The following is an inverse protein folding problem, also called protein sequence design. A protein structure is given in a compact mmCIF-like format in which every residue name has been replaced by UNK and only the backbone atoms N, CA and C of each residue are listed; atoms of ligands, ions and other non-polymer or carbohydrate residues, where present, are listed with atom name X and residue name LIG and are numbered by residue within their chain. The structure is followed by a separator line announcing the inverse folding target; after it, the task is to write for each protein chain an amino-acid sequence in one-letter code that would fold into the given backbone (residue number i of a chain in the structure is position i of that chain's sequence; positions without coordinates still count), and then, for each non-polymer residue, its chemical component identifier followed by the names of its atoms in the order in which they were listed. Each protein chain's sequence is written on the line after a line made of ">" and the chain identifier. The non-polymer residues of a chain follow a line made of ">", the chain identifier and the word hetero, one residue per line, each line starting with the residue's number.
data_IF_281887254155
#
_entry.id   IF_281887254155
#
_cell.length_a   1.000
_cell.length_b   1.000
_cell.length_c   1.000
_cell.angle_alpha   90.00
_cell.angle_beta   90.00
_cell.angle_gamma   90.00
#
_symmetry.space_group_name_H-M   'P 1'
#
loop_
_entity.id
_entity.type
_entity.pdbx_description
1 polymer ?
#
# COMPACT_ATOMS: atom_id res chain seq x y z
N UNK A 1 -63.85 16.54 51.35
CA UNK A 1 -64.21 16.04 50.24
C UNK A 1 -62.60 15.65 49.10
N UNK A 2 -62.51 14.35 49.06
CA UNK A 2 -62.89 13.40 47.66
C UNK A 2 -62.88 14.06 46.49
N UNK A 3 -62.07 13.41 45.72
CA UNK A 3 -61.62 11.96 45.25
C UNK A 3 -61.37 12.09 43.77
N UNK A 4 -60.21 11.83 43.51
CA UNK A 4 -60.04 11.01 42.04
C UNK A 4 -58.02 11.35 42.35
N UNK A 5 -57.62 10.39 41.75
CA UNK A 5 -57.37 8.68 41.80
C UNK A 5 -56.23 8.92 40.50
N UNK A 6 -55.19 8.02 40.95
CA UNK A 6 -54.10 7.44 40.47
C UNK A 6 -54.52 6.97 39.27
N UNK A 7 -53.43 7.17 37.91
CA UNK A 7 -53.08 6.16 36.85
C UNK A 7 -51.51 6.35 36.37
N UNK A 8 -50.92 6.17 36.95
CA UNK A 8 -50.49 4.56 36.02
C UNK A 8 -49.42 4.89 34.90
N UNK A 9 -47.98 5.69 35.09
CA UNK A 9 -46.92 4.44 35.01
C UNK A 9 -46.85 3.95 33.69
N UNK A 10 -45.51 3.80 33.28
CA UNK A 10 -44.95 2.87 32.09
C UNK A 10 -44.45 3.81 30.38
N UNK A 11 -43.20 4.93 30.53
CA UNK A 11 -42.74 4.89 29.38
C UNK A 11 -40.69 5.54 29.98
N UNK A 12 -40.19 4.70 30.60
CA UNK A 12 -38.87 4.74 31.16
C UNK A 12 -38.48 3.27 30.99
N UNK A 13 -36.99 3.35 30.02
CA UNK A 13 -36.51 1.94 30.06
C UNK A 13 -37.01 1.32 28.69
N UNK A 14 -36.72 1.45 26.91
CA UNK A 14 -36.07 0.85 26.63
C UNK A 14 -35.52 1.16 24.86
N UNK A 15 -35.33 2.69 25.54
CA UNK A 15 -35.06 3.00 23.69
C UNK A 15 -33.43 3.80 23.19
N UNK A 16 -32.77 3.78 24.46
CA UNK A 16 -31.38 3.94 24.20
C UNK A 16 -30.27 2.77 23.69
N UNK A 17 -30.59 1.55 23.48
CA UNK A 17 -29.55 0.60 22.83
C UNK A 17 -29.78 0.07 21.21
N UNK A 18 -30.59 1.10 20.64
CA UNK A 18 -31.25 0.94 19.03
C UNK A 18 -30.46 1.40 18.25
N UNK A 19 -29.99 3.16 18.83
CA UNK A 19 -29.37 3.72 18.13
C UNK A 19 -27.70 3.43 17.71
N UNK A 20 -27.55 3.23 18.96
CA UNK A 20 -25.54 3.38 18.70
C UNK A 20 -25.38 1.49 17.65
N UNK A 21 -26.03 1.19 17.47
CA UNK A 21 -26.00 -0.09 16.68
C UNK A 21 -25.86 0.08 15.21
N UNK A 22 -26.78 1.23 14.90
CA UNK A 22 -27.02 1.65 13.13
C UNK A 22 -25.64 2.74 12.83
N UNK A 23 -25.02 2.87 13.78
CA UNK A 23 -23.73 3.94 13.21
C UNK A 23 -22.41 3.38 13.11
N UNK A 24 -22.56 1.61 14.05
CA UNK A 24 -21.26 0.80 13.64
C UNK A 24 -21.54 0.49 12.47
N UNK A 25 -22.88 -0.62 12.12
CA UNK A 25 -22.79 -1.14 10.87
C UNK A 25 -22.57 -0.34 9.62
N UNK A 26 -23.21 0.82 9.47
CA UNK A 26 -22.94 2.27 8.38
C UNK A 26 -21.79 2.61 8.67
N UNK A 27 -20.64 2.94 9.05
CA UNK A 27 -18.98 3.09 8.65
C UNK A 27 -18.63 1.63 8.64
N UNK A 28 -19.39 0.42 8.69
CA UNK A 28 -18.50 -0.67 8.10
C UNK A 28 -19.03 -1.01 7.17
N UNK A 29 -20.06 -0.67 6.44
CA UNK A 29 -20.23 -1.14 5.16
C UNK A 29 -19.77 0.60 4.18
N UNK A 30 -19.50 1.58 4.64
CA UNK A 30 -19.14 2.42 3.83
C UNK A 30 -17.29 2.49 3.39
N UNK A 31 -17.03 1.69 4.54
CA UNK A 31 -15.09 1.12 4.66
C UNK A 31 -15.35 -0.08 3.57
N UNK A 32 -16.01 -0.94 3.74
CA UNK A 32 -15.90 -2.21 2.85
C UNK A 32 -16.32 -1.86 1.56
N UNK A 33 -17.45 -1.06 1.08
CA UNK A 33 -18.00 -0.30 0.09
C UNK A 33 -16.68 0.45 -0.22
N UNK A 34 -15.68 1.60 0.07
CA UNK A 34 -14.87 1.90 -0.58
C UNK A 34 -13.33 1.10 -0.73
N UNK A 35 -13.14 -0.12 0.34
CA UNK A 35 -12.16 -0.76 0.10
C UNK A 35 -12.96 -1.92 -1.66
N UNK A 36 -13.73 -2.32 -1.67
CA UNK A 36 -14.48 -3.01 -3.11
C UNK A 36 -14.28 -1.91 -4.19
N UNK A 37 -14.72 -0.90 -3.95
CA UNK A 37 -15.00 0.24 -4.89
C UNK A 37 -13.31 0.53 -5.44
N UNK A 38 -12.15 0.14 -4.42
CA UNK A 38 -11.00 0.27 -5.36
C UNK A 38 -10.64 -1.00 -6.50
N UNK A 39 -11.50 -2.35 -6.64
CA UNK A 39 -11.60 -3.25 -6.78
C UNK A 39 -12.55 -3.18 -8.60
N UNK A 40 -12.92 -2.26 -8.94
CA UNK A 40 -14.13 -1.99 -9.87
C UNK A 40 -13.33 -1.79 -11.12
N UNK A 41 -13.20 -3.10 -12.92
CA UNK A 41 -11.78 -2.76 -13.68
C UNK A 41 -13.35 -2.24 -14.75
N UNK A 42 -12.17 -0.92 -14.64
CA UNK A 42 -12.84 0.16 -15.85
C UNK A 42 -13.07 -0.64 -17.34
N UNK A 43 -14.38 -0.61 -17.69
CA UNK A 43 -14.40 -0.76 -19.27
C UNK A 43 -13.96 0.00 -20.63
N UNK A 44 -13.09 -1.29 -21.19
CA UNK A 44 -12.79 -0.65 -22.66
C UNK A 44 -12.55 0.06 -23.13
N UNK A 45 -11.25 0.02 -23.76
CA UNK A 45 -10.81 0.69 -24.84
C UNK A 45 -9.46 0.20 -25.25
N UNK A 46 -9.07 -0.65 -26.40
CA UNK A 46 -8.06 -1.07 -27.31
C UNK A 46 -6.71 -0.19 -27.08
N UNK A 47 -6.10 -0.32 -26.44
CA UNK A 47 -4.39 -0.13 -25.81
C UNK A 47 -3.93 -1.51 -25.06
N UNK A 48 -3.07 -1.69 -25.48
CA UNK A 48 -1.92 -2.34 -24.60
C UNK A 48 -1.50 -2.08 -23.41
N UNK A 49 -2.61 -1.98 -22.54
CA UNK A 49 -2.94 -1.49 -21.16
C UNK A 49 -2.18 -2.98 -20.04
N UNK A 50 -1.61 -2.68 -19.01
CA UNK A 50 -1.10 -3.77 -18.50
C UNK A 50 -2.36 -4.26 -17.31
N UNK A 51 -3.22 -5.19 -18.27
CA UNK A 51 -4.46 -5.96 -17.63
C UNK A 51 -4.04 -6.52 -16.26
N UNK A 52 -4.11 -6.42 -15.61
CA UNK A 52 -4.61 -6.87 -14.17
C UNK A 52 -3.45 -7.52 -13.52
N UNK A 53 -2.00 -7.42 -13.41
CA UNK A 53 -1.20 -7.89 -12.36
C UNK A 53 -1.33 -6.91 -11.19
N UNK A 54 -1.89 -7.08 -10.09
CA UNK A 54 -1.75 -6.98 -8.55
C UNK A 54 -0.16 -6.61 -8.97
N UNK A 55 0.34 -5.42 -7.99
CA UNK A 55 1.73 -5.34 -7.81
C UNK A 55 2.83 -5.93 -6.93
N UNK A 56 3.34 -6.22 -7.53
CA UNK A 56 4.22 -7.93 -6.48
C UNK A 56 5.05 -7.30 -5.50
N UNK A 57 5.22 -6.15 -5.39
CA UNK A 57 5.99 -5.44 -4.07
C UNK A 57 6.20 -3.80 -4.47
N UNK A 58 6.59 -3.12 -3.63
CA UNK A 58 6.86 -1.31 -3.97
C UNK A 58 6.68 -0.52 -2.14
N UNK A 59 6.76 0.71 -2.84
CA UNK A 59 6.87 1.79 -1.41
C UNK A 59 5.79 2.89 -2.02
N UNK A 60 5.93 2.95 -0.72
CA UNK A 60 4.74 4.67 -0.55
C UNK A 60 5.44 5.58 0.44
N UNK A 61 5.55 6.52 0.32
CA UNK A 61 5.49 8.09 1.18
C UNK A 61 4.40 8.92 1.66
N UNK A 62 4.30 9.25 3.15
CA UNK A 62 3.40 10.74 3.10
C UNK A 62 3.91 10.93 3.91
N UNK A 63 3.77 12.72 3.68
CA UNK A 63 4.19 13.87 4.43
C UNK A 63 3.34 14.09 5.92
N UNK A 64 3.79 14.71 7.06
CA UNK A 64 3.04 14.47 7.93
C UNK A 64 1.60 15.34 7.65
N UNK A 65 1.63 16.07 7.05
CA UNK A 65 0.36 16.94 6.51
C UNK A 65 -0.26 16.63 5.38
N UNK A 66 -0.30 15.65 4.84
CA UNK A 66 -0.44 15.04 3.43
C UNK A 66 -0.54 15.96 2.53
N UNK A 67 0.34 16.91 2.34
CA UNK A 67 0.49 17.83 1.23
C UNK A 67 1.04 17.32 0.06
N UNK A 68 1.89 16.32 -0.13
CA UNK A 68 3.03 15.42 -1.03
C UNK A 68 2.73 14.09 -0.11
N UNK A 69 2.11 13.35 -0.89
CA UNK A 69 2.86 11.84 -1.16
C UNK A 69 2.94 10.94 -2.58
N UNK A 70 3.22 9.96 -2.37
CA UNK A 70 3.29 8.67 -3.65
C UNK A 70 3.78 7.94 -3.31
N UNK A 71 3.52 7.04 -4.76
CA UNK A 71 3.91 5.36 -4.42
C UNK A 71 4.92 5.32 -5.65
N UNK A 72 5.80 3.88 -5.44
CA UNK A 72 6.29 3.13 -6.44
C UNK A 72 5.43 1.75 -6.44
N UNK A 73 5.13 1.47 -7.67
CA UNK A 73 4.58 -0.17 -7.67
C UNK A 73 5.29 -0.73 -8.52
N UNK A 74 5.97 -2.08 -8.10
CA UNK A 74 6.56 -2.89 -9.31
C UNK A 74 5.85 -4.25 -9.65
N UNK A 75 6.11 -4.18 -10.89
CA UNK A 75 5.49 -5.30 -11.45
C UNK A 75 6.40 -6.29 -11.95
N UNK A 76 6.37 -7.66 -11.82
CA UNK A 76 7.67 -8.55 -12.46
C UNK A 76 6.97 -9.16 -13.72
N UNK A 77 7.87 -9.17 -14.61
CA UNK A 77 7.88 -9.25 -16.23
C UNK A 77 9.05 -10.49 -16.90
N UNK A 78 8.25 -11.54 -16.58
CA UNK A 78 9.11 -12.74 -17.30
C UNK A 78 9.41 -12.68 -18.32
N UNK A 79 10.10 -11.80 -19.24
CA UNK A 79 10.26 -11.49 -20.37
C UNK A 79 11.86 -12.41 -21.31
N UNK A 80 11.36 -13.34 -22.42
CA UNK A 80 12.06 -14.03 -23.22
C UNK A 80 13.39 -13.19 -23.96
N UNK A 81 12.75 -11.53 -24.29
CA UNK A 81 14.20 -10.99 -24.51
C UNK A 81 15.62 -11.18 -23.49
N UNK A 82 16.54 -11.14 -24.40
CA UNK A 82 17.79 -10.87 -23.65
C UNK A 82 18.05 -11.95 -22.48
N UNK A 83 17.12 -13.24 -22.42
CA UNK A 83 17.21 -14.41 -21.29
C UNK A 83 18.66 -15.04 -21.54
N UNK A 84 19.37 -14.80 -20.59
CA UNK A 84 20.63 -15.56 -20.55
C UNK A 84 20.42 -17.15 -21.16
N UNK A 85 21.79 -17.78 -21.94
CA UNK A 85 21.39 -19.17 -22.58
C UNK A 85 21.11 -20.00 -21.75
N UNK A 86 19.82 -21.22 -21.85
CA UNK A 86 19.63 -21.84 -21.36
C UNK A 86 18.43 -22.03 -20.52
N UNK A 87 18.23 -20.53 -20.48
CA UNK A 87 16.77 -19.73 -19.67
C UNK A 87 16.00 -19.46 -20.33
N UNK A 88 14.67 -19.84 -20.08
CA UNK A 88 13.53 -19.18 -21.59
C UNK A 88 12.89 -17.96 -21.08
N UNK A 89 13.06 -17.40 -19.68
CA UNK A 89 12.95 -16.14 -19.41
C UNK A 89 14.08 -15.57 -18.48
N UNK A 90 14.08 -14.43 -18.71
CA UNK A 90 14.99 -12.84 -17.40
C UNK A 90 13.44 -12.66 -16.41
N UNK A 91 13.89 -11.84 -15.45
CA UNK A 91 13.31 -11.36 -15.15
C UNK A 91 13.57 -9.45 -15.07
N UNK A 92 12.25 -8.94 -16.11
CA UNK A 92 12.07 -7.16 -16.15
C UNK A 92 11.15 -7.17 -14.78
N UNK A 93 11.55 -6.02 -14.38
CA UNK A 93 11.00 -5.12 -13.29
C UNK A 93 10.44 -3.82 -13.94
N UNK A 94 9.31 -3.51 -13.80
CA UNK A 94 8.49 -2.47 -14.39
C UNK A 94 8.07 -1.54 -12.94
N UNK A 95 7.97 -0.89 -13.12
CA UNK A 95 7.94 0.69 -12.00
C UNK A 95 7.05 1.47 -12.59
N UNK A 96 5.63 1.70 -11.22
CA UNK A 96 4.96 2.68 -11.90
C UNK A 96 5.60 3.79 -10.81
N UNK A 97 5.07 4.80 -11.07
CA UNK A 97 5.60 5.88 -9.84
C UNK A 97 4.16 6.84 -10.05
N UNK A 98 3.54 7.01 -8.95
CA UNK A 98 2.33 8.23 -8.77
C UNK A 98 2.93 8.95 -7.36
N UNK A 99 2.98 10.18 -8.17
CA UNK A 99 3.13 11.08 -7.50
C UNK A 99 1.93 12.57 -7.10
N UNK A 100 1.65 12.60 -5.51
CA UNK A 100 0.27 13.33 -5.60
C UNK A 100 0.46 14.51 -4.65
N UNK A 101 0.03 16.01 -4.77
CA UNK A 101 0.12 16.76 -4.03
C UNK A 101 -0.75 17.60 -4.32
N UNK A 102 -1.33 17.58 -2.85
CA UNK A 102 -2.69 18.21 -3.20
C UNK A 102 -2.56 19.62 -3.49
N UNK A 103 -4.08 19.63 -4.80
CA UNK A 103 -4.77 20.61 -5.15
C UNK A 103 -3.77 20.70 -6.41
N UNK A 104 -3.29 19.30 -6.77
CA UNK A 104 -2.57 19.64 -8.36
C UNK A 104 -2.98 18.39 -8.52
N UNK A 105 -3.17 17.78 -10.34
CA UNK A 105 -3.32 16.26 -10.59
C UNK A 105 -2.37 15.26 -10.17
N UNK A 106 -2.55 14.24 -10.83
CA UNK A 106 -1.97 13.01 -9.74
C UNK A 106 -0.27 13.07 -11.27
N UNK A 107 0.85 12.98 -10.70
CA UNK A 107 1.46 12.71 -11.56
C UNK A 107 2.04 11.15 -11.89
N UNK A 108 1.62 10.53 -13.02
CA UNK A 108 2.55 9.29 -13.32
C UNK A 108 3.66 9.19 -14.18
N UNK A 109 4.28 8.54 -13.75
CA UNK A 109 5.75 7.76 -14.63
C UNK A 109 5.88 6.86 -14.39
N UNK A 110 7.01 6.16 -15.33
CA UNK A 110 7.45 4.82 -15.34
C UNK A 110 8.86 4.84 -15.67
N UNK A 111 9.19 3.37 -15.42
CA UNK A 111 11.08 2.90 -15.75
C UNK A 111 10.58 1.42 -15.39
N UNK A 112 11.69 0.82 -16.19
CA UNK A 112 11.79 -0.39 -16.38
C UNK A 112 13.57 -0.77 -15.88
N UNK A 113 13.59 -2.23 -15.26
CA UNK A 113 14.80 -2.31 -14.93
C UNK A 113 16.12 -2.36 -16.16
N UNK A 114 15.51 -2.26 -17.76
CA UNK A 114 16.79 -2.32 -18.60
C UNK A 114 16.92 -0.71 -18.42
N UNK A 115 16.05 -0.09 -18.57
CA UNK A 115 16.48 1.73 -18.39
C UNK A 115 17.01 2.28 -17.19
N UNK A 116 16.88 1.47 -15.74
CA UNK A 116 17.03 1.84 -15.02
C UNK A 116 17.87 0.76 -13.73
N UNK A 117 18.99 0.22 -14.34
CA UNK A 117 19.19 -1.19 -13.48
C UNK A 117 19.41 -1.19 -11.92
N UNK A 118 18.88 -0.05 -11.32
CA UNK A 118 19.06 0.59 -10.04
C UNK A 118 17.93 -0.40 -8.94
N UNK A 119 16.67 -0.34 -10.04
CA UNK A 119 15.42 -1.02 -9.93
C UNK A 119 16.02 -2.34 -9.10
N UNK A 120 16.99 -3.12 -9.75
CA UNK A 120 17.01 -4.43 -9.78
C UNK A 120 17.86 -4.74 -8.09
N UNK A 121 18.67 -3.53 -7.86
CA UNK A 121 19.29 -3.61 -6.63
C UNK A 121 18.08 -3.04 -5.60
N UNK A 122 17.37 -2.12 -6.05
CA UNK A 122 16.49 -1.33 -4.67
C UNK A 122 15.65 -3.01 -4.21
N UNK A 123 15.14 -3.78 -5.74
CA UNK A 123 14.17 -4.57 -5.14
C UNK A 123 14.97 -6.32 -4.64
N UNK A 124 16.25 -5.99 -4.74
CA UNK A 124 17.61 -6.99 -3.73
C UNK A 124 17.56 -6.47 -1.95
N UNK A 125 17.24 -5.30 -2.21
CA UNK A 125 17.78 -4.22 -0.39
C UNK A 125 16.30 -4.56 -0.16
N UNK A 126 15.32 -4.78 -1.04
CA UNK A 126 14.09 -4.76 -0.19
C UNK A 126 14.02 -6.40 0.62
N UNK A 127 14.60 -7.13 -0.17
CA UNK A 127 14.75 -8.57 0.98
C UNK A 127 15.53 -8.86 1.63
N UNK A 128 16.48 -7.69 2.39
CA UNK A 128 17.01 -7.82 3.60
C UNK A 128 16.22 -7.06 4.54
N UNK A 129 15.12 -6.70 4.28
CA UNK A 129 14.03 -6.28 5.76
C UNK A 129 13.13 -7.27 6.52
N UNK A 130 14.18 -7.59 7.39
CA UNK A 130 13.28 -8.11 8.19
C UNK A 130 12.35 -7.48 8.87
N UNK A 131 10.81 -8.01 9.18
CA UNK A 131 9.27 -7.33 9.74
C UNK A 131 9.92 -7.23 11.38
N UNK A 132 9.18 -5.82 11.57
CA UNK A 132 9.53 -5.30 12.65
C UNK A 132 9.15 -6.37 13.50
N UNK A 133 9.22 -6.68 14.99
CA UNK A 133 8.78 -7.11 16.30
C UNK A 133 7.97 -6.42 16.62
N UNK A 134 6.65 -6.93 17.25
CA UNK A 134 5.54 -6.44 18.37
C UNK A 134 6.07 -6.11 19.39
N UNK A 135 6.07 -4.57 19.98
CA UNK A 135 6.55 -4.24 21.27
C UNK A 135 5.22 -3.92 21.42
N UNK A 136 4.90 -4.73 22.58
CA UNK A 136 3.86 -4.40 23.55
C UNK A 136 4.55 -3.38 24.92
N UNK A 137 4.17 -2.14 24.99
CA UNK A 137 4.66 -1.40 26.08
C UNK A 137 4.17 -1.83 27.34
N UNK A 138 5.34 -2.10 28.07
CA UNK A 138 5.15 -2.39 29.90
C UNK A 138 4.87 -3.95 29.98
N UNK A 139 5.26 -4.83 28.40
CA UNK A 139 5.73 -6.26 28.72
C UNK A 139 7.40 -6.52 29.04
N UNK A 140 7.74 -5.08 28.40
CA UNK A 140 9.58 -5.61 28.68
C UNK A 140 9.86 -4.58 29.97
N UNK A 141 11.30 -5.05 30.53
CA UNK A 141 11.80 -3.99 31.17
C UNK A 141 13.48 -4.06 31.51
N UNK A 142 13.68 -3.11 30.77
CA UNK A 142 13.27 -1.30 30.97
C UNK A 142 13.18 -1.35 29.42
N UNK A 143 11.75 -0.71 29.50
CA UNK A 143 10.57 -0.30 28.77
C UNK A 143 11.29 0.26 27.17
N UNK A 144 11.27 -0.25 26.13
CA UNK A 144 11.04 -0.29 24.76
C UNK A 144 10.69 0.53 24.44
N UNK A 145 10.62 1.99 24.02
CA UNK A 145 9.84 2.33 23.35
C UNK A 145 10.13 2.83 21.55
N UNK A 146 9.22 2.73 20.79
CA UNK A 146 9.80 3.16 19.16
C UNK A 146 10.36 4.68 19.31
N UNK A 147 11.31 5.04 18.54
CA UNK A 147 11.31 6.40 17.86
C UNK A 147 10.36 6.91 17.34
N UNK A 148 9.79 7.81 17.80
CA UNK A 148 8.33 8.48 16.90
C UNK A 148 8.91 9.54 16.60
N UNK A 149 9.28 10.12 15.07
CA UNK A 149 9.10 11.63 14.51
C UNK A 149 8.09 11.86 14.10
N UNK A 150 7.63 13.00 14.76
CA UNK A 150 6.55 13.63 14.56
C UNK A 150 5.97 14.37 13.16
N UNK A 151 7.32 14.55 13.37
CA UNK A 151 7.15 15.84 11.66
C UNK A 151 8.41 15.15 10.55
N UNK A 152 8.40 13.68 10.53
CA UNK A 152 8.60 13.13 9.62
C UNK A 152 8.31 12.87 8.33
N UNK A 153 8.74 12.10 7.03
CA UNK A 153 7.66 11.35 6.10
C UNK A 153 7.65 10.25 6.57
N UNK A 154 6.31 9.72 6.77
CA UNK A 154 6.22 8.27 6.64
C UNK A 154 6.38 7.43 5.35
N UNK A 155 7.37 6.03 5.60
CA UNK A 155 7.28 5.09 4.69
C UNK A 155 6.49 3.94 4.70
N UNK A 156 6.02 3.52 3.99
CA UNK A 156 5.87 2.41 4.27
C UNK A 156 6.03 1.19 3.08
N UNK A 157 6.60 0.16 2.98
CA UNK A 157 7.11 -0.75 1.98
C UNK A 157 6.10 -1.91 2.24
N UNK A 158 5.74 -2.50 1.44
CA UNK A 158 4.84 -3.56 1.60
C UNK A 158 5.15 -4.68 -0.07
N UNK A 159 4.73 -6.22 0.35
CA UNK A 159 4.93 -6.61 -0.77
C UNK A 159 3.64 -7.88 -0.90
N UNK A 160 2.96 -8.19 -2.33
CA UNK A 160 1.83 -9.25 -2.42
C UNK A 160 2.73 -10.95 -2.46
N UNK A 161 3.71 -10.58 -2.46
CA UNK A 161 4.71 -12.22 -3.21
C UNK A 161 5.81 -12.61 -1.89
N UNK A 162 5.18 -12.11 -1.09
CA UNK A 162 6.47 -12.56 0.18
C UNK A 162 5.93 -14.11 0.75
N UNK A 163 6.97 -14.43 1.40
CA UNK A 163 6.70 -16.04 1.55
C UNK A 163 7.29 -16.30 3.31
N UNK A 164 5.98 -17.13 3.74
CA UNK A 164 6.36 -17.57 5.03
C UNK A 164 7.46 -18.72 4.83
N UNK A 165 7.70 -19.53 5.79
CA UNK A 165 8.38 -20.88 6.17
C UNK A 165 7.58 -21.18 5.45
N UNK A 166 8.22 -22.41 5.04
CA UNK A 166 7.73 -23.72 4.29
C UNK A 166 6.62 -22.71 2.59
N UNK A 167 7.10 -21.68 2.27
CA UNK A 167 6.80 -21.21 1.01
C UNK A 167 5.04 -20.89 1.12
N UNK A 168 4.48 -20.83 2.09
CA UNK A 168 3.06 -20.01 2.02
C UNK A 168 3.37 -18.95 1.95
N UNK A 169 2.19 -18.20 1.02
CA UNK A 169 2.07 -16.92 0.26
C UNK A 169 1.51 -15.91 1.58
N UNK A 170 2.48 -15.03 1.58
CA UNK A 170 2.07 -13.80 2.86
C UNK A 170 1.54 -12.51 2.21
N UNK A 171 1.21 -11.40 2.50
CA UNK A 171 1.31 -9.94 2.22
C UNK A 171 1.93 -9.62 3.40
N UNK A 172 3.03 -8.30 3.40
CA UNK A 172 3.85 -7.97 4.57
C UNK A 172 3.64 -6.53 3.98
N UNK A 173 3.49 -5.74 4.63
CA UNK A 173 3.61 -4.26 4.76
C UNK A 173 4.04 -3.69 6.43
N UNK A 174 5.24 -3.25 5.92
CA UNK A 174 5.67 -2.19 7.53
C UNK A 174 5.81 -0.71 6.76
N UNK A 175 5.57 0.07 7.93
CA UNK A 175 5.54 1.44 7.88
C UNK A 175 6.88 2.08 8.88
N UNK A 176 7.36 3.03 8.83
CA UNK A 176 8.34 3.58 9.28
C UNK A 176 8.39 5.46 9.12
N UNK A 177 8.40 6.21 10.08
CA UNK A 177 8.68 7.59 9.86
C UNK A 177 10.65 7.67 9.89
N UNK A 178 10.92 6.97 10.70
CA UNK A 178 12.29 7.07 11.02
C UNK A 178 13.15 5.77 11.11
N UNK A 179 14.27 5.55 11.18
CA UNK A 179 15.49 4.06 11.17
C UNK A 179 14.85 3.71 9.68
N UNK A 180 15.84 2.59 9.18
CA UNK A 180 15.86 1.62 8.00
C UNK A 180 15.43 1.72 7.08
N UNK A 181 13.88 2.27 7.27
CA UNK A 181 12.99 1.91 6.46
C UNK A 181 12.76 3.05 6.07
N UNK A 182 12.75 4.14 6.48
CA UNK A 182 12.77 5.84 6.30
C UNK A 182 14.11 5.94 5.40
N UNK A 183 15.25 5.86 5.77
CA UNK A 183 16.63 6.41 5.18
C UNK A 183 16.59 5.47 4.07
N UNK A 184 16.40 4.08 3.52
CA UNK A 184 15.87 3.73 2.53
C UNK A 184 14.85 4.21 1.64
N UNK A 185 14.15 4.40 2.27
CA UNK A 185 12.87 5.01 1.08
C UNK A 185 13.16 6.42 0.44
N UNK A 186 14.29 7.35 1.38
CA UNK A 186 14.75 8.35 0.65
C UNK A 186 16.06 7.94 -0.29
N UNK A 187 16.86 6.51 0.34
CA UNK A 187 18.12 6.41 -0.57
C UNK A 187 17.25 6.04 -2.00
N UNK A 188 16.53 5.44 -2.30
CA UNK A 188 15.51 4.52 -3.08
C UNK A 188 15.14 5.48 -3.85
N UNK A 189 14.30 6.47 -3.58
CA UNK A 189 13.35 7.97 -4.72
C UNK A 189 14.74 8.57 -4.98
N UNK A 190 15.94 8.77 -3.98
CA UNK A 190 17.24 9.66 -4.97
C UNK A 190 17.73 8.82 -6.14
N UNK A 191 17.64 7.84 -6.00
CA UNK A 191 18.39 6.87 -6.57
C UNK A 191 17.71 6.05 -8.04
N UNK A 192 16.29 6.54 -7.65
CA UNK A 192 15.57 6.64 -9.36
C UNK A 192 15.34 7.92 -10.25
N UNK A 193 15.25 8.71 -9.50
CA UNK A 193 14.70 10.02 -9.78
C UNK A 193 14.81 10.70 -10.82
N UNK A 194 16.66 9.89 -11.66
CA UNK A 194 16.79 10.57 -13.30
C UNK A 194 16.13 9.33 -14.26
N UNK A 195 15.35 8.39 -13.73
CA UNK A 195 14.65 7.21 -14.72
C UNK A 195 13.35 7.51 -14.53
N UNK A 196 12.35 8.52 -14.53
CA UNK A 196 11.50 8.04 -14.34
C UNK A 196 11.06 8.90 -15.98
N UNK A 197 9.95 7.91 -17.01
CA UNK A 197 9.39 8.95 -18.17
C UNK A 197 7.98 8.94 -18.08
N UNK A 198 7.35 9.80 -18.53
CA UNK A 198 5.56 9.71 -18.83
C UNK A 198 5.18 8.43 -19.37
N UNK A 199 6.29 7.99 -20.65
CA UNK A 199 5.42 7.04 -21.12
C UNK A 199 5.75 5.69 -20.74
N UNK A 200 4.65 4.68 -20.70
CA UNK A 200 4.76 3.58 -20.04
C UNK A 200 5.84 2.89 -20.70
N UNK A 201 6.54 2.03 -20.26
CA UNK A 201 7.14 1.08 -21.10
C UNK A 201 6.33 0.07 -21.90
N UNK A 202 6.90 -0.45 -22.68
CA UNK A 202 6.17 -1.55 -24.21
C UNK A 202 5.43 -2.67 -23.34
N UNK A 203 4.60 -3.11 -23.34
CA UNK A 203 4.25 -4.46 -22.19
C UNK A 203 4.32 -5.55 -23.50
N UNK A 204 4.27 -6.65 -23.26
CA UNK A 204 4.26 -7.73 -24.43
C UNK A 204 3.33 -7.44 -24.93
N UNK A 205 3.35 -7.48 -26.30
CA UNK A 205 2.53 -7.86 -26.99
C UNK A 205 2.29 -9.47 -27.21
N UNK A 206 1.50 -10.28 -26.80
CA UNK A 206 0.79 -11.53 -26.70
C UNK A 206 0.73 -11.36 -28.20
N UNK A 207 1.74 -12.32 -28.70
CA UNK A 207 1.60 -12.84 -29.96
C UNK A 207 1.38 -14.36 -29.97
N UNK A 208 -0.50 -14.10 -30.14
CA UNK A 208 -1.39 -15.07 -30.38
C UNK A 208 -0.98 -16.19 -31.20
#
# INVERSE_FOLDING_TARGET
>A
MREQLYAVSLCAALAFASCANATVLSQTTDSQARQQARVAPAESGDDVLWNHRSPSLGWRWRDAFQTLSGSVSIYFDPTSEGAPEGQPTRLRLVARQLDRHAGKPDQISWTDSDRCPTLLRLVQEFQSFTPPRTVIPGMTWPPEFPVIVLDGTSWTLWSSTAQQAERYPAYVEFSSNAGAIADWGIAARNATEGCWERQEPPGRTHSS
#
